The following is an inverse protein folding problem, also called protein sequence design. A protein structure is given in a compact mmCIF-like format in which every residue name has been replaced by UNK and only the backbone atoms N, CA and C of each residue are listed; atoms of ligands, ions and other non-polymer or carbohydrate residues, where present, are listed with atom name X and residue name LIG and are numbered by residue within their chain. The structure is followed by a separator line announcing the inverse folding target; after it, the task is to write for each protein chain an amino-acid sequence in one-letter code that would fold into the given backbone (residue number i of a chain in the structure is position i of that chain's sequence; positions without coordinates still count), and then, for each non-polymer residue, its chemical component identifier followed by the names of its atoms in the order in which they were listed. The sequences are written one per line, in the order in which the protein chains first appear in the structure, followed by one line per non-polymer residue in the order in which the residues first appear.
data_IF_443687874486
#
_entry.id   IF_443687874486
#
_cell.length_a   1.000
_cell.length_b   1.000
_cell.length_c   1.000
_cell.angle_alpha   90.00
_cell.angle_beta   90.00
_cell.angle_gamma   90.00
#
_symmetry.space_group_name_H-M   'P 1'
#
loop_
_entity.id
_entity.type
_entity.pdbx_description
1 polymer ?
#
# COMPACT_ATOMS: atom_id res chain seq x y z
N UNK A 1 47.41 -11.74 -5.92
CA UNK A 1 49.01 -11.14 -6.61
C UNK A 1 49.33 -12.65 -6.77
N UNK A 2 50.49 -12.27 -7.71
CA UNK A 2 51.19 -11.33 -8.79
C UNK A 2 50.19 -11.21 -9.56
N UNK A 3 50.59 -10.60 -11.00
CA UNK A 3 50.37 -9.55 -11.76
C UNK A 3 50.60 -9.84 -13.45
N UNK A 4 49.88 -9.35 -14.18
CA UNK A 4 50.12 -7.92 -14.39
C UNK A 4 51.21 -8.05 -15.62
N UNK A 5 51.19 -7.29 -17.24
CA UNK A 5 52.41 -6.72 -17.96
C UNK A 5 51.49 -6.43 -18.96
N UNK A 6 51.29 -5.24 -19.20
CA UNK A 6 51.73 -4.00 -19.53
C UNK A 6 52.54 -3.88 -21.25
N UNK A 7 51.95 -3.31 -21.91
CA UNK A 7 52.41 -2.59 -22.89
C UNK A 7 51.39 -1.18 -24.04
N UNK A 8 51.61 0.44 -23.62
CA UNK A 8 52.15 1.87 -23.59
C UNK A 8 52.80 1.52 -25.19
N UNK A 9 52.69 3.04 -25.41
CA UNK A 9 52.76 3.65 -26.65
C UNK A 9 51.87 4.24 -27.52
N UNK A 10 51.52 5.55 -28.02
CA UNK A 10 52.70 6.51 -28.11
C UNK A 10 52.08 8.03 -28.17
N UNK A 11 52.97 8.76 -27.26
CA UNK A 11 52.51 10.30 -27.27
C UNK A 11 53.07 11.04 -28.37
N UNK A 12 52.85 12.03 -29.42
CA UNK A 12 53.10 12.95 -30.05
C UNK A 12 52.84 13.83 -29.42
N UNK A 13 54.05 15.42 -29.39
CA UNK A 13 53.70 16.37 -28.91
C UNK A 13 54.22 17.02 -29.49
N UNK A 14 54.05 18.41 -30.35
CA UNK A 14 54.74 19.09 -30.75
C UNK A 14 53.52 20.55 -30.83
N UNK A 15 54.01 21.49 -30.12
CA UNK A 15 54.66 22.97 -29.93
C UNK A 15 55.04 23.74 -30.76
N UNK A 16 54.17 24.84 -30.39
CA UNK A 16 54.24 26.25 -31.27
C UNK A 16 53.49 27.16 -31.21
N UNK A 17 54.13 28.25 -29.93
CA UNK A 17 53.06 29.42 -29.63
C UNK A 17 53.34 30.85 -30.23
N UNK A 18 52.88 31.48 -30.96
CA UNK A 18 52.47 32.97 -30.80
C UNK A 18 51.56 33.83 -30.72
N UNK A 19 51.51 34.46 -29.76
CA UNK A 19 50.05 35.45 -29.94
C UNK A 19 50.21 36.75 -30.85
N UNK A 20 49.02 37.31 -31.34
CA UNK A 20 49.14 39.03 -31.73
C UNK A 20 47.63 39.15 -31.45
N UNK A 21 46.99 40.20 -31.17
CA UNK A 21 45.78 40.62 -30.70
C UNK A 21 45.15 41.28 -32.92
N UNK A 22 43.58 41.33 -32.49
CA UNK A 22 42.98 42.94 -33.65
C UNK A 22 41.98 42.50 -34.24
N UNK A 23 41.08 42.66 -33.65
CA UNK A 23 39.30 42.76 -34.12
C UNK A 23 38.75 43.07 -35.38
N UNK A 24 38.20 42.10 -36.16
CA UNK A 24 36.80 42.48 -36.82
C UNK A 24 36.03 41.81 -36.70
N UNK A 25 34.80 42.20 -36.19
CA UNK A 25 34.17 42.88 -36.55
C UNK A 25 32.92 42.55 -37.18
N UNK A 26 31.37 42.55 -36.85
CA UNK A 26 30.21 41.66 -37.65
C UNK A 26 29.58 42.64 -38.27
N UNK A 27 29.28 41.70 -39.31
CA UNK A 27 28.15 42.00 -40.12
C UNK A 27 27.37 40.92 -40.92
N UNK A 28 26.02 40.90 -40.57
CA UNK A 28 24.86 40.61 -41.90
C UNK A 28 24.73 38.82 -41.68
N UNK A 29 24.38 38.62 -40.70
CA UNK A 29 22.74 37.32 -41.63
C UNK A 29 21.90 37.39 -40.46
N UNK A 30 20.84 38.85 -41.01
CA UNK A 30 19.35 38.48 -40.36
C UNK A 30 18.95 37.71 -40.77
N UNK A 31 18.40 36.78 -39.45
CA UNK A 31 16.99 36.60 -39.33
C UNK A 31 15.88 36.96 -38.37
N UNK A 32 14.95 37.07 -38.46
CA UNK A 32 14.17 38.28 -37.55
C UNK A 32 13.73 36.77 -36.40
N UNK A 33 14.10 37.60 -34.99
CA UNK A 33 13.52 36.81 -33.43
C UNK A 33 12.81 37.39 -33.63
N UNK A 34 11.06 36.75 -33.04
CA UNK A 34 9.97 37.76 -32.75
C UNK A 34 10.40 38.41 -31.22
N UNK A 35 9.79 39.51 -31.19
CA UNK A 35 10.37 39.71 -29.47
C UNK A 35 10.17 39.08 -28.07
N UNK A 36 11.11 38.79 -27.63
CA UNK A 36 11.08 38.50 -26.30
C UNK A 36 10.87 38.76 -25.17
N UNK A 37 9.20 38.99 -25.48
CA UNK A 37 7.70 39.16 -24.79
C UNK A 37 6.58 38.25 -24.60
N UNK A 38 6.28 37.23 -23.71
CA UNK A 38 5.12 36.42 -23.39
C UNK A 38 5.57 35.21 -24.71
N UNK A 39 6.55 34.66 -23.94
CA UNK A 39 6.66 32.95 -23.66
C UNK A 39 7.10 33.11 -21.77
N UNK A 40 5.92 33.69 -21.35
CA UNK A 40 6.23 32.97 -19.87
C UNK A 40 4.77 31.43 -20.39
N UNK A 41 5.67 30.62 -20.52
CA UNK A 41 5.27 29.50 -20.28
C UNK A 41 4.53 28.74 -19.11
N UNK A 42 3.56 28.32 -18.51
CA UNK A 42 3.12 28.03 -17.51
C UNK A 42 3.20 26.85 -17.16
N UNK A 43 4.27 26.51 -16.72
CA UNK A 43 5.04 25.13 -16.03
C UNK A 43 3.99 25.27 -14.88
N UNK A 44 2.99 23.43 -15.29
CA UNK A 44 1.65 23.88 -14.43
C UNK A 44 2.37 22.82 -12.76
N UNK A 45 1.73 23.85 -11.77
CA UNK A 45 2.18 23.74 -10.68
C UNK A 45 1.61 22.54 -9.37
N UNK A 46 1.78 21.27 -10.73
CA UNK A 46 1.38 20.10 -10.48
C UNK A 46 2.14 19.22 -9.84
N UNK A 47 3.31 19.44 -10.00
CA UNK A 47 4.05 18.37 -9.78
C UNK A 47 4.55 17.91 -8.34
N UNK A 48 4.03 18.24 -7.03
CA UNK A 48 4.54 17.96 -5.79
C UNK A 48 3.41 17.36 -5.22
N UNK A 49 2.15 17.20 -5.55
CA UNK A 49 1.15 16.45 -5.22
C UNK A 49 1.37 14.92 -5.79
N UNK A 50 1.26 15.50 -7.56
CA UNK A 50 1.76 13.85 -7.85
C UNK A 50 2.55 12.69 -7.35
N UNK A 51 3.96 13.48 -7.33
CA UNK A 51 4.83 12.60 -6.84
C UNK A 51 4.56 11.91 -5.21
N UNK A 52 4.23 12.79 -4.39
CA UNK A 52 3.53 12.25 -3.46
C UNK A 52 2.72 11.36 -3.18
N UNK A 53 2.20 11.10 -3.82
CA UNK A 53 0.62 10.70 -4.70
C UNK A 53 1.03 8.92 -5.19
N UNK A 54 2.50 9.03 -5.96
CA UNK A 54 3.09 7.81 -6.21
C UNK A 54 3.88 7.25 -5.82
N UNK A 55 4.82 8.07 -4.36
CA UNK A 55 5.38 7.31 -3.63
C UNK A 55 4.20 6.93 -2.70
N UNK A 56 2.90 7.21 -2.17
CA UNK A 56 2.32 6.50 -1.26
C UNK A 56 1.69 5.19 -2.47
N UNK A 57 1.23 5.45 -3.21
CA UNK A 57 0.84 4.08 -3.90
C UNK A 57 1.82 2.67 -3.83
N UNK A 58 2.97 3.27 -4.38
CA UNK A 58 4.16 2.10 -4.63
C UNK A 58 4.71 1.95 -2.67
N UNK A 59 4.43 2.58 -1.69
CA UNK A 59 4.78 1.84 -0.53
C UNK A 59 3.44 1.19 0.16
N UNK A 60 2.02 1.20 -0.58
CA UNK A 60 1.12 0.40 -0.30
C UNK A 60 1.25 -1.04 -1.02
N UNK A 61 1.61 -1.03 -2.24
CA UNK A 61 1.69 -2.13 -3.49
C UNK A 61 2.84 -2.79 -2.06
N UNK A 62 4.17 -2.40 -1.83
CA UNK A 62 5.04 -2.84 -1.20
C UNK A 62 4.49 -3.75 0.00
N UNK A 63 3.81 -2.83 0.74
CA UNK A 63 3.17 -3.61 2.18
C UNK A 63 2.20 -4.74 1.78
N UNK A 64 1.48 -4.70 0.39
CA UNK A 64 0.64 -5.70 -0.33
C UNK A 64 1.75 -7.07 -0.63
N UNK A 65 2.81 -6.42 -1.17
CA UNK A 65 3.63 -8.00 -1.21
C UNK A 65 4.45 -8.29 -0.44
N UNK A 66 4.67 -7.54 0.54
CA UNK A 66 4.99 -8.22 2.00
C UNK A 66 4.48 -9.39 2.87
N UNK A 67 3.10 -8.64 2.59
CA UNK A 67 2.16 -9.82 3.36
C UNK A 67 1.35 -10.81 2.87
N UNK A 68 2.03 -10.80 0.85
CA UNK A 68 0.95 -12.05 0.43
C UNK A 68 1.99 -13.49 0.78
N UNK A 69 2.76 -13.75 1.28
CA UNK A 69 3.63 -15.06 1.81
C UNK A 69 1.81 -15.61 3.51
N UNK A 70 1.89 -14.62 3.61
CA UNK A 70 0.54 -14.89 5.26
C UNK A 70 -1.01 -14.95 4.47
N UNK A 71 -0.90 -15.35 3.26
CA UNK A 71 -2.11 -16.08 2.89
C UNK A 71 -2.13 -17.53 3.43
N UNK A 72 -1.11 -17.95 3.51
CA UNK A 72 -0.59 -19.37 4.56
C UNK A 72 -0.48 -18.94 5.76
N UNK A 73 -1.57 -19.49 6.16
CA UNK A 73 -1.97 -19.07 7.81
C UNK A 73 -0.64 -19.36 8.44
N UNK A 74 0.20 -20.44 8.38
CA UNK A 74 1.37 -20.83 9.04
C UNK A 74 2.20 -20.18 9.03
N UNK A 75 2.41 -20.01 7.50
CA UNK A 75 3.78 -18.73 7.70
C UNK A 75 3.45 -17.40 8.27
N UNK A 76 2.15 -16.98 8.73
CA UNK A 76 1.54 -15.99 9.67
C UNK A 76 2.14 -16.12 11.14
N UNK A 77 1.71 -17.38 11.10
CA UNK A 77 2.00 -17.75 12.63
C UNK A 77 3.55 -17.74 13.30
N UNK A 78 4.54 -18.27 11.72
CA UNK A 78 5.85 -18.59 11.63
C UNK A 78 6.68 -16.80 12.23
N UNK A 79 5.96 -15.98 11.27
CA UNK A 79 5.93 -14.32 10.94
C UNK A 79 6.00 -13.57 12.80
N UNK A 80 4.69 -14.39 13.69
CA UNK A 80 4.77 -13.74 14.95
C UNK A 80 3.34 -13.32 14.95
N UNK A 81 2.34 -13.45 14.26
CA UNK A 81 0.74 -13.10 14.02
C UNK A 81 -0.09 -14.35 14.53
N UNK A 82 0.36 -14.23 16.01
CA UNK A 82 -0.22 -15.54 16.67
C UNK A 82 -1.78 -15.51 17.70
N UNK A 83 -1.98 -13.46 17.95
CA UNK A 83 -2.72 -13.19 18.91
C UNK A 83 -4.23 -13.10 17.81
N UNK A 84 -5.29 -14.10 17.86
CA UNK A 84 -6.53 -13.70 17.43
C UNK A 84 -7.03 -12.24 18.43
N UNK A 85 -7.14 -11.25 17.63
CA UNK A 85 -8.27 -9.83 18.35
C UNK A 85 -9.22 -10.06 18.85
N UNK A 86 -10.27 -10.33 17.55
CA UNK A 86 -11.39 -10.64 17.31
C UNK A 86 -12.17 -11.83 16.90
N UNK A 87 -13.48 -11.84 17.34
CA UNK A 87 -13.91 -12.92 16.06
C UNK A 87 -14.35 -12.40 14.48
N UNK A 88 -15.42 -12.49 13.51
CA UNK A 88 -15.31 -12.38 12.44
C UNK A 88 -16.28 -10.96 12.40
N UNK A 89 -15.60 -9.90 12.32
CA UNK A 89 -16.34 -8.23 12.67
C UNK A 89 -16.87 -8.00 10.90
N UNK A 90 -18.25 -7.77 10.89
CA UNK A 90 -19.19 -7.51 10.00
C UNK A 90 -20.16 -6.18 10.13
N UNK A 91 -20.82 -5.97 9.77
CA UNK A 91 -21.58 -4.57 9.30
C UNK A 91 -22.88 -4.66 8.37
N UNK A 92 -23.74 -4.26 8.24
CA UNK A 92 -24.54 -3.63 7.02
C UNK A 92 -23.69 -3.47 5.85
N UNK A 93 -22.77 -2.60 6.17
CA UNK A 93 -21.45 -1.87 5.06
C UNK A 93 -20.51 -3.13 3.97
N UNK A 94 -20.50 -4.24 5.05
CA UNK A 94 -19.51 -5.42 4.51
C UNK A 94 -18.76 -5.68 5.67
N UNK A 95 -17.98 -6.54 5.56
CA UNK A 95 -17.29 -7.43 6.47
C UNK A 95 -15.87 -6.73 6.71
N UNK A 96 -15.21 -7.19 7.78
CA UNK A 96 -13.43 -7.03 8.04
C UNK A 96 -12.59 -7.93 8.35
N UNK A 97 -13.32 -9.31 8.86
CA UNK A 97 -12.91 -10.17 9.01
C UNK A 97 -12.62 -10.69 10.53
N UNK A 98 -11.75 -11.51 10.54
CA UNK A 98 -11.01 -11.83 11.84
C UNK A 98 -9.88 -10.94 12.05
N UNK A 99 -9.21 -10.68 13.01
CA UNK A 99 -8.05 -9.88 13.38
C UNK A 99 -6.94 -10.59 13.96
N UNK A 100 -5.72 -10.68 13.57
CA UNK A 100 -4.76 -12.01 13.74
C UNK A 100 -3.55 -10.47 14.16
N UNK A 101 -3.21 -10.61 15.27
CA UNK A 101 -2.34 -9.86 15.87
C UNK A 101 -0.98 -10.04 15.49
N UNK A 102 -0.09 -9.35 15.51
CA UNK A 102 1.79 -9.58 15.98
C UNK A 102 2.13 -8.94 17.08
N UNK A 103 1.89 -9.50 18.72
CA UNK A 103 1.90 -8.34 20.06
C UNK A 103 3.46 -8.13 20.29
N UNK A 104 4.44 -8.28 19.17
CA UNK A 104 5.96 -8.17 19.37
C UNK A 104 5.86 -6.17 18.52
N UNK A 105 5.24 -6.62 17.31
CA UNK A 105 5.46 -5.26 16.93
C UNK A 105 3.67 -3.78 17.65
N UNK A 106 2.97 -4.51 18.43
CA UNK A 106 2.00 -3.47 18.68
C UNK A 106 2.90 -3.00 19.93
N UNK A 107 3.91 -3.96 20.78
CA UNK A 107 4.17 -3.36 22.01
C UNK A 107 5.76 -3.03 21.61
N UNK A 108 6.10 -2.67 20.21
CA UNK A 108 7.40 -1.86 20.07
C UNK A 108 7.60 -0.44 20.38
N UNK A 109 7.00 0.52 20.92
CA UNK A 109 7.20 1.51 21.15
C UNK A 109 6.67 2.62 19.80
N UNK A 110 5.36 1.91 19.45
CA UNK A 110 4.67 2.50 18.10
C UNK A 110 5.50 3.26 17.07
N UNK A 111 6.16 2.48 16.78
CA UNK A 111 6.56 2.38 15.29
C UNK A 111 6.03 1.54 14.21
N UNK A 112 5.63 2.50 13.39
CA UNK A 112 4.85 2.14 12.07
C UNK A 112 5.89 1.81 10.82
N UNK A 113 6.12 0.64 10.40
CA UNK A 113 6.61 0.18 9.23
C UNK A 113 5.94 -0.47 8.13
N UNK A 114 5.89 0.16 7.26
CA UNK A 114 4.50 -0.13 5.73
C UNK A 114 5.04 -2.01 5.94
N UNK A 115 5.96 -2.55 6.13
CA UNK A 115 6.40 -3.59 5.27
C UNK A 115 5.84 -4.80 6.66
N UNK A 116 6.08 -4.11 7.79
CA UNK A 116 5.56 -4.84 8.93
C UNK A 116 4.49 -4.31 9.80
N UNK A 117 3.04 -4.94 8.75
CA UNK A 117 1.67 -4.26 9.65
C UNK A 117 1.62 -4.95 11.07
N UNK A 118 0.78 -4.40 11.86
CA UNK A 118 0.69 -4.72 13.10
C UNK A 118 0.02 -6.01 13.47
N UNK A 119 -1.29 -6.28 12.69
CA UNK A 119 -2.55 -7.07 12.37
C UNK A 119 -2.77 -7.43 11.00
N UNK A 120 -3.32 -8.46 10.88
CA UNK A 120 -3.55 -9.50 9.15
C UNK A 120 -5.05 -9.50 9.62
N UNK A 121 -5.78 -9.43 8.39
CA UNK A 121 -7.24 -9.63 8.05
C UNK A 121 -7.47 -10.98 7.46
N UNK A 122 -8.30 -11.52 7.90
CA UNK A 122 -8.86 -12.91 6.74
C UNK A 122 -10.49 -13.23 7.40
N UNK A 123 -10.97 -13.48 5.94
CA UNK A 123 -12.10 -13.49 5.97
C UNK A 123 -12.15 -15.15 6.13
N UNK A 124 -13.27 -15.71 6.81
CA UNK A 124 -13.45 -17.04 6.87
C UNK A 124 -13.89 -18.40 5.38
N UNK A 125 -13.68 -18.78 5.44
CA UNK A 125 -14.29 -19.66 3.79
C UNK A 125 -15.06 -21.07 4.54
N UNK A 126 -15.44 -21.69 3.18
CA UNK A 126 -17.05 -22.41 3.37
C UNK A 126 -16.21 -24.01 3.80
N UNK A 127 -14.57 -23.89 3.86
CA UNK A 127 -14.10 -25.24 4.23
C UNK A 127 -13.47 -25.09 5.26
N UNK A 128 -13.63 -24.20 6.06
CA UNK A 128 -12.81 -23.40 7.62
C UNK A 128 -11.39 -22.90 7.53
N UNK A 129 -11.15 -22.80 6.05
CA UNK A 129 -9.98 -22.11 5.87
C UNK A 129 -10.12 -20.80 5.97
N UNK A 130 -9.04 -19.95 5.69
CA UNK A 130 -9.09 -18.61 5.81
C UNK A 130 -7.87 -17.70 4.45
N UNK A 131 -8.79 -16.93 4.31
CA UNK A 131 -8.59 -16.16 2.85
C UNK A 131 -8.34 -14.53 3.30
N UNK A 132 -6.73 -14.54 2.96
CA UNK A 132 -6.13 -13.15 3.68
C UNK A 132 -6.55 -11.78 2.82
N UNK A 133 -7.53 -11.28 3.22
CA UNK A 133 -8.25 -10.24 2.92
C UNK A 133 -7.74 -8.73 2.54
N UNK A 134 -7.23 -8.31 3.87
CA UNK A 134 -6.27 -7.19 4.18
C UNK A 134 -5.12 -7.25 5.59
N UNK A 135 -5.02 -5.80 5.83
CA UNK A 135 -3.89 -5.96 7.09
C UNK A 135 -4.37 -4.47 7.45
N UNK A 136 -3.91 -4.57 8.72
CA UNK A 136 -4.26 -3.29 9.26
C UNK A 136 -3.03 -2.62 10.41
N UNK A 137 -2.59 -1.53 10.27
CA UNK A 137 -1.78 -0.69 11.05
C UNK A 137 -2.33 -0.15 12.28
N UNK A 138 -1.81 -0.16 13.65
CA UNK A 138 -1.89 -0.31 14.78
C UNK A 138 -1.33 -0.08 15.76
N UNK A 139 -1.73 1.67 16.17
CA UNK A 139 -0.53 2.25 17.26
C UNK A 139 -0.99 2.71 18.33
N UNK A 140 -0.53 2.03 19.55
CA UNK A 140 -1.48 1.91 20.71
C UNK A 140 -1.78 3.16 21.17
N UNK A 141 -2.66 4.26 21.83
CA UNK A 141 -3.06 5.02 22.53
C UNK A 141 -2.50 6.03 23.41
N UNK A 142 -1.82 4.92 23.95
CA UNK A 142 -0.85 5.36 25.16
C UNK A 142 0.17 5.97 24.48
N UNK A 143 1.17 5.42 23.34
CA UNK A 143 2.12 6.17 22.41
C UNK A 143 2.11 7.27 21.79
N UNK A 144 1.27 7.52 21.34
CA UNK A 144 0.67 8.85 21.02
C UNK A 144 0.41 9.79 21.66
N UNK A 145 1.16 10.73 21.51
CA UNK A 145 1.22 12.15 22.72
C UNK A 145 0.49 13.35 22.17
N UNK A 146 1.04 13.58 20.39
CA UNK A 146 0.37 14.73 20.14
C UNK A 146 -1.56 14.60 19.87
N UNK A 147 -2.05 15.72 20.13
CA UNK A 147 -3.48 16.13 19.88
C UNK A 147 -4.12 15.67 18.75
N UNK A 148 -3.56 15.74 18.07
CA UNK A 148 -4.04 15.47 16.26
C UNK A 148 -3.93 13.80 15.95
N UNK A 149 -4.78 13.40 14.93
CA UNK A 149 -4.13 12.22 14.61
C UNK A 149 -3.23 11.63 13.94
N UNK A 150 -2.32 10.29 14.11
CA UNK A 150 -1.48 10.53 13.89
C UNK A 150 -1.49 10.31 11.99
N UNK A 151 -0.49 10.26 11.10
CA UNK A 151 -0.99 10.79 9.89
C UNK A 151 0.48 9.35 9.41
N UNK A 152 -0.17 8.40 8.66
CA UNK A 152 0.31 6.95 7.79
C UNK A 152 0.20 6.73 6.53
N UNK A 153 0.98 6.58 5.54
CA UNK A 153 0.71 6.31 4.16
C UNK A 153 -0.17 7.58 3.59
N UNK A 154 -0.02 8.66 4.15
CA UNK A 154 -0.69 9.93 3.79
C UNK A 154 -2.26 9.96 4.01
N UNK A 155 -2.49 9.11 5.23
CA UNK A 155 -4.06 8.91 5.39
C UNK A 155 -3.94 9.02 7.50
N UNK A 156 -4.64 10.18 7.67
CA UNK A 156 -5.18 10.20 9.18
C UNK A 156 -5.73 8.79 9.54
N UNK A 157 -4.90 8.25 10.55
CA UNK A 157 -5.81 7.25 11.33
C UNK A 157 -6.92 6.97 12.29
N UNK A 158 -7.69 6.00 12.28
CA UNK A 158 -8.69 6.13 13.05
C UNK A 158 -8.94 5.88 14.24
N UNK A 159 -9.89 6.34 15.16
CA UNK A 159 -9.23 5.85 16.69
C UNK A 159 -10.42 4.45 16.72
N UNK A 160 -9.78 3.42 17.74
CA UNK A 160 -10.60 2.47 17.43
C UNK A 160 -10.33 2.78 19.58
N UNK A 161 -11.84 2.71 19.53
CA UNK A 161 -11.55 3.15 21.58
C UNK A 161 -12.00 2.19 22.45
N UNK A 162 -12.47 0.85 21.63
CA UNK A 162 -12.83 -0.32 22.24
C UNK A 162 -11.58 -1.66 22.55
N UNK A 163 -10.44 -0.90 21.10
CA UNK A 163 -9.02 -1.87 21.22
C UNK A 163 -8.24 -0.86 22.34
N UNK A 164 -8.51 0.53 21.95
CA UNK A 164 -7.73 1.14 22.67
C UNK A 164 -6.34 1.45 21.80
N UNK A 165 -6.55 1.80 20.50
CA UNK A 165 -5.31 2.11 19.36
C UNK A 165 -6.24 3.20 18.58
N UNK A 166 -5.30 3.72 17.46
CA UNK A 166 -5.45 4.11 16.69
C UNK A 166 -5.11 3.27 15.43
N UNK A 167 -5.71 3.15 14.43
CA UNK A 167 -5.61 2.35 13.50
C UNK A 167 -5.73 2.85 11.74
N UNK A 168 -5.17 2.42 10.78
CA UNK A 168 -5.43 2.30 9.66
C UNK A 168 -5.13 1.28 8.78
N UNK A 169 -6.62 0.40 7.89
CA UNK A 169 -7.08 -0.77 7.45
C UNK A 169 -6.23 0.08 5.48
N UNK A 170 -5.60 -1.33 5.56
CA UNK A 170 -5.53 -1.46 3.89
C UNK A 170 -5.96 -3.04 3.11
N UNK A 171 -6.62 -2.93 2.05
CA UNK A 171 -6.96 -4.04 1.48
C UNK A 171 -6.35 -4.87 0.56
N UNK A 172 -6.13 -6.16 0.67
CA UNK A 172 -5.30 -6.79 -0.50
C UNK A 172 -5.98 -6.89 -1.38
N UNK A 173 -7.47 -7.17 -1.59
CA UNK A 173 -8.65 -7.62 -2.68
C UNK A 173 -9.27 -6.21 -2.96
N UNK A 174 -9.76 -6.32 -3.84
CA UNK A 174 -10.84 -5.21 -4.15
C UNK A 174 -12.02 -4.80 -3.59
N UNK A 175 -11.84 -3.52 -2.94
CA UNK A 175 -13.15 -2.70 -2.09
C UNK A 175 -13.14 -1.69 -2.93
N UNK A 176 -14.77 -1.55 -3.46
CA UNK A 176 -15.42 0.08 -4.32
C UNK A 176 -15.28 0.71 -3.26
N UNK A 177 -15.19 0.51 -1.80
CA UNK A 177 -15.05 2.04 -1.57
C UNK A 177 -14.04 2.50 -1.11
N UNK A 178 -12.53 1.93 -1.19
CA UNK A 178 -11.31 2.19 -1.73
C UNK A 178 -10.51 1.36 -0.67
N UNK A 179 -8.97 1.51 -1.01
CA UNK A 179 -8.08 0.92 -0.08
C UNK A 179 -8.14 1.44 1.50
N UNK A 180 -8.54 2.19 1.93
CA UNK A 180 -8.38 2.84 3.50
C UNK A 180 -9.81 2.52 3.91
N UNK A 181 -10.78 1.95 2.85
CA UNK A 181 -12.24 2.04 3.87
C UNK A 181 -12.16 1.39 4.70
N UNK A 182 -12.81 1.86 6.31
CA UNK A 182 -12.98 0.60 7.16
C UNK A 182 -13.73 -0.36 6.86
N UNK A 183 -15.05 -0.68 6.06
CA UNK A 183 -16.09 -2.11 6.13
C UNK A 183 -15.65 -2.50 4.21
N UNK A 184 -15.32 -3.68 3.84
CA UNK A 184 -15.18 -4.37 2.49
C UNK A 184 -16.57 -5.00 2.35
N UNK A 185 -17.73 -4.25 1.17
CA UNK A 185 -18.85 -5.12 0.86
C UNK A 185 -18.58 -6.51 0.45
N UNK A 186 -17.36 -6.72 -0.10
CA UNK A 186 -17.27 -8.11 -0.89
C UNK A 186 -16.35 -8.79 0.39
N UNK A 187 -15.83 -8.43 1.29
CA UNK A 187 -15.54 -9.52 2.60
C UNK A 187 -16.97 -10.10 3.22
N UNK A 188 -17.20 -11.38 4.08
CA UNK A 188 -18.11 -11.76 4.50
C UNK A 188 -17.84 -12.57 5.64
N UNK A 189 -18.31 -12.35 6.75
CA UNK A 189 -18.37 -12.89 7.44
C UNK A 189 -19.12 -14.45 8.04
N UNK A 190 -20.03 -14.65 7.26
CA UNK A 190 -20.73 -16.04 6.87
C UNK A 190 -19.45 -16.86 5.81
N UNK A 191 -19.47 -18.23 6.82
CA UNK A 191 -18.69 -19.20 6.12
C UNK A 191 -19.60 -19.40 4.74
N UNK A 192 -18.83 -19.58 3.89
CA UNK A 192 -19.73 -19.51 2.44
C UNK A 192 -21.00 -20.93 2.29
N UNK A 193 -21.81 -20.20 2.37
CA UNK A 193 -22.37 -22.37 2.08
C UNK A 193 -22.72 -22.59 0.91
N UNK A 194 -21.77 -23.40 0.71
CA UNK A 194 -21.75 -24.14 -0.56
C UNK A 194 -22.62 -24.14 -1.17
N UNK A 195 -22.85 -24.08 -2.62
CA UNK A 195 -23.88 -24.04 -3.91
C UNK A 195 -24.59 -25.66 -3.31
N UNK A 196 -25.75 -25.42 -2.62
CA UNK A 196 -26.33 -26.74 -3.10
C UNK A 196 -27.48 -26.41 -4.22
N UNK A 197 -26.80 -27.10 -4.78
CA UNK A 197 -27.84 -26.87 -6.56
C UNK A 197 -28.32 -27.59 -6.22
N UNK A 198 -29.95 -27.81 -5.89
CA UNK A 198 -31.16 -28.24 -5.87
C UNK A 198 -31.81 -29.62 -4.70
N UNK A 199 -32.22 -29.50 -4.21
CA UNK A 199 -33.78 -30.39 -4.34
C UNK A 199 -34.86 -29.98 -4.10
N UNK A 200 -35.82 -30.28 -5.35
CA UNK A 200 -37.47 -30.48 -5.05
C UNK A 200 -37.83 -30.96 -4.42
N UNK A 201 -38.19 -30.71 -2.99
CA UNK A 201 -38.96 -31.66 -2.25
C UNK A 201 -40.12 -31.43 -1.72
N UNK A 202 -41.10 -31.61 -3.60
CA UNK A 202 -42.42 -31.64 -3.43
C UNK A 202 -42.95 -32.65 -2.12
N UNK A 203 -43.80 -31.46 -1.03
CA UNK A 203 -44.88 -32.54 -0.21
C UNK A 203 -46.33 -32.08 -0.29
N UNK A 204 -46.71 -32.43 -1.41
CA UNK A 204 -48.15 -32.92 -1.09
C UNK A 204 -48.78 -34.11 -0.04
N UNK A 205 -49.49 -33.17 1.11
CA UNK A 205 -50.57 -34.50 2.03
C UNK A 205 -51.18 -34.15 2.27
N UNK A 206 -52.43 -34.09 1.23
CA UNK A 206 -53.49 -33.18 1.74
C UNK A 206 -54.20 -33.93 3.08
N UNK A 207 -54.94 -32.89 3.69
CA UNK A 207 -56.51 -33.52 4.74
C UNK A 207 -56.07 -34.27 5.55
N UNK A 208 -56.53 -33.81 6.86
CA UNK A 208 -57.60 -34.93 7.74
C UNK A 208 -58.66 -34.00 8.77
N UNK A 209 -59.47 -33.69 8.48
CA UNK A 209 -60.64 -32.39 9.43
C UNK A 209 -61.40 -32.75 10.13
N UNK A 210 -60.96 -32.81 11.34
CA UNK A 210 -62.43 -33.09 12.67
C UNK A 210 -61.99 -32.43 13.92
N UNK A 211 -63.40 -31.66 13.91
CA UNK A 211 -64.40 -30.00 14.99
C UNK A 211 -64.80 -29.20 14.41
#
# INVERSE_FOLDING_TARGET
MPTSRKTRGLIVILAGAVAACGAQSADDQFAEQPPADEQLAEQPVEEPMSILTAEIESRINAAREAVASFSDRAQAEAAGYTQQLTECVASAEGGQGFHFANPELIGDGGQLDALQPEVLLYEPQADGSFRLVGFAYALPRADWTAPEPPTFLGQPMTANEELGVWTLRVWTVDNPNGTFADWNPNVSCVPGEGETEGDTGSHDAASHHEM
#
